data_IF_497106936218
#
_entry.id   IF_497106936218
#
_cell.length_a   1.000
_cell.length_b   1.000
_cell.length_c   1.000
_cell.angle_alpha   90.00
_cell.angle_beta   90.00
_cell.angle_gamma   90.00
#
_symmetry.space_group_name_H-M   'P 1'
#
loop_
_entity.id
_entity.type
_entity.pdbx_description
1 polymer ?
#
# COMPACT_ATOMS: atom_id res chain seq x y z
N UNK A 1 -18.26 -48.35 -39.51
CA UNK A 1 -19.29 -47.20 -39.03
C UNK A 1 -20.08 -48.14 -38.06
N UNK A 2 -19.97 -47.08 -37.27
CA UNK A 2 -20.04 -46.53 -35.98
C UNK A 2 -19.68 -46.93 -34.63
N UNK A 3 -19.14 -47.17 -34.09
CA UNK A 3 -18.66 -47.84 -32.69
C UNK A 3 -18.40 -45.88 -31.92
N UNK A 4 -18.79 -45.17 -32.71
CA UNK A 4 -18.66 -42.93 -32.44
C UNK A 4 -19.94 -43.05 -31.26
N UNK A 5 -21.02 -43.88 -31.95
CA UNK A 5 -22.69 -42.82 -31.53
C UNK A 5 -22.79 -43.62 -29.64
N UNK A 6 -22.14 -44.52 -29.31
CA UNK A 6 -22.34 -45.22 -27.67
C UNK A 6 -21.79 -44.65 -27.01
N UNK A 7 -20.00 -43.69 -27.44
CA UNK A 7 -18.90 -42.74 -26.44
C UNK A 7 -19.30 -41.76 -25.60
N UNK A 8 -19.97 -40.75 -26.88
CA UNK A 8 -21.17 -39.73 -27.44
C UNK A 8 -21.89 -39.22 -26.50
N UNK A 9 -22.68 -40.79 -25.88
CA UNK A 9 -23.84 -40.71 -24.42
C UNK A 9 -23.37 -40.98 -23.75
N UNK A 10 -21.61 -41.08 -22.94
CA UNK A 10 -21.42 -41.53 -21.80
C UNK A 10 -20.81 -40.59 -21.23
N UNK A 11 -20.19 -39.24 -22.26
CA UNK A 11 -19.60 -37.96 -21.77
C UNK A 11 -20.65 -37.00 -21.86
N UNK A 12 -21.51 -36.51 -20.78
CA UNK A 12 -22.13 -36.10 -19.89
C UNK A 12 -21.62 -35.17 -20.45
N UNK A 13 -22.51 -33.44 -20.48
CA UNK A 13 -22.58 -32.41 -20.82
C UNK A 13 -22.12 -31.83 -19.26
N UNK A 14 -20.54 -31.82 -19.78
CA UNK A 14 -19.65 -30.64 -18.23
C UNK A 14 -20.95 -29.65 -18.26
N UNK A 15 -21.11 -29.35 -17.43
CA UNK A 15 -21.66 -28.12 -16.87
C UNK A 15 -20.83 -27.07 -16.79
N UNK A 16 -20.57 -26.44 -17.51
CA UNK A 16 -19.72 -25.09 -17.57
C UNK A 16 -19.60 -24.68 -15.83
N UNK A 17 -18.33 -24.64 -15.04
CA UNK A 17 -18.09 -24.66 -13.63
C UNK A 17 -18.78 -22.92 -13.53
N UNK A 18 -19.39 -22.17 -13.34
CA UNK A 18 -19.87 -21.15 -12.43
C UNK A 18 -18.70 -20.84 -12.58
N UNK A 19 -18.60 -19.21 -13.34
CA UNK A 19 -17.52 -18.73 -12.60
C UNK A 19 -16.99 -18.49 -10.95
N UNK A 20 -16.50 -19.20 -10.13
CA UNK A 20 -16.39 -19.37 -9.09
C UNK A 20 -16.29 -18.55 -8.15
N UNK A 21 -16.93 -17.78 -7.31
CA UNK A 21 -16.96 -16.07 -6.87
C UNK A 21 -15.77 -16.08 -6.47
N UNK A 22 -14.82 -15.08 -7.62
CA UNK A 22 -13.38 -14.44 -7.13
C UNK A 22 -13.64 -13.98 -5.23
N UNK A 23 -12.60 -14.54 -4.64
CA UNK A 23 -12.56 -14.04 -2.98
C UNK A 23 -12.17 -12.85 -3.12
N UNK A 24 -13.55 -12.20 -2.51
CA UNK A 24 -12.91 -10.32 -2.25
C UNK A 24 -11.91 -10.46 -1.59
N UNK A 25 -11.34 -9.52 -1.51
CA UNK A 25 -9.91 -8.77 -0.32
C UNK A 25 -10.75 -8.84 0.52
N UNK A 26 -10.20 -8.80 1.51
CA UNK A 26 -10.35 -9.13 3.17
C UNK A 26 -10.74 -7.61 3.55
N UNK A 27 -11.65 -7.64 4.47
CA UNK A 27 -11.65 -5.99 4.33
C UNK A 27 -10.86 -6.07 6.02
N UNK A 28 -10.79 -4.41 6.49
CA UNK A 28 -10.17 -4.27 7.65
C UNK A 28 -11.39 -4.72 8.91
N UNK A 29 -12.00 -5.32 8.90
CA UNK A 29 -12.51 -5.62 9.78
C UNK A 29 -12.52 -7.18 10.35
N UNK A 30 -12.28 -8.07 8.64
CA UNK A 30 -11.61 -9.18 8.24
C UNK A 30 -10.53 -9.07 9.19
N UNK A 31 -9.66 -8.28 8.98
CA UNK A 31 -8.33 -8.26 9.65
C UNK A 31 -8.27 -8.24 10.95
N UNK A 32 -9.22 -7.36 11.10
CA UNK A 32 -8.83 -7.27 12.61
C UNK A 32 -9.20 -8.39 13.56
N UNK A 33 -10.56 -8.99 12.70
CA UNK A 33 -11.02 -10.15 13.51
C UNK A 33 -9.85 -11.66 13.37
N UNK A 34 -8.79 -10.85 12.37
CA UNK A 34 -8.08 -12.34 12.32
C UNK A 34 -7.24 -12.02 13.16
N UNK A 35 -6.46 -11.21 13.74
CA UNK A 35 -5.69 -10.46 14.94
C UNK A 35 -6.68 -11.11 16.38
N UNK A 36 -7.31 -10.95 16.52
CA UNK A 36 -8.24 -11.37 17.16
C UNK A 36 -8.16 -13.01 17.74
N UNK A 37 -8.48 -13.93 16.33
CA UNK A 37 -8.66 -15.28 16.75
C UNK A 37 -6.87 -15.87 16.76
N UNK A 38 -6.10 -15.20 16.20
CA UNK A 38 -4.21 -14.83 16.58
C UNK A 38 -3.88 -14.77 17.92
N UNK A 39 -4.65 -13.71 18.98
CA UNK A 39 -4.41 -13.70 20.16
C UNK A 39 -4.86 -14.83 21.03
N UNK A 40 -6.51 -15.74 20.50
CA UNK A 40 -7.00 -16.03 21.33
C UNK A 40 -5.85 -17.81 20.92
N UNK A 41 -5.18 -17.57 20.07
CA UNK A 41 -4.54 -19.07 19.59
C UNK A 41 -3.67 -18.89 20.71
N UNK A 42 -2.84 -17.73 21.63
CA UNK A 42 -2.06 -17.82 22.35
C UNK A 42 -2.24 -17.34 23.81
N UNK A 43 -3.59 -17.51 24.06
CA UNK A 43 -4.24 -17.21 25.27
C UNK A 43 -3.92 -17.85 26.37
N UNK A 44 -4.41 -18.26 27.56
CA UNK A 44 -4.53 -19.28 28.67
C UNK A 44 -3.19 -20.16 28.69
N UNK A 45 -1.92 -19.91 28.30
CA UNK A 45 -1.01 -20.45 28.47
C UNK A 45 -0.41 -21.40 27.33
N UNK A 46 -0.97 -21.51 25.88
CA UNK A 46 -1.30 -22.60 25.10
C UNK A 46 -0.13 -22.18 24.58
N UNK A 47 0.89 -21.13 24.63
CA UNK A 47 2.43 -21.00 24.13
C UNK A 47 3.55 -20.50 25.08
N UNK A 48 4.72 -20.74 25.68
CA UNK A 48 5.66 -20.18 25.80
C UNK A 48 5.86 -18.69 25.98
N UNK A 49 5.50 -17.97 27.03
CA UNK A 49 5.76 -16.31 27.11
C UNK A 49 6.57 -15.43 26.56
N UNK A 50 7.78 -16.46 25.88
CA UNK A 50 8.55 -15.61 24.93
C UNK A 50 7.33 -15.83 23.62
N UNK A 51 7.01 -16.20 23.02
CA UNK A 51 6.22 -16.87 21.77
C UNK A 51 5.07 -15.25 22.45
N UNK A 52 4.29 -15.41 23.12
CA UNK A 52 2.94 -14.98 22.89
C UNK A 52 2.93 -12.91 23.24
N UNK A 53 4.33 -12.83 24.04
CA UNK A 53 5.18 -11.66 24.02
C UNK A 53 5.41 -11.24 22.52
N UNK A 54 5.91 -12.00 21.90
CA UNK A 54 6.31 -11.67 20.09
C UNK A 54 5.57 -11.49 19.47
N UNK A 55 3.85 -12.14 19.79
CA UNK A 55 3.10 -12.19 18.61
C UNK A 55 2.12 -11.09 19.11
N UNK A 56 2.38 -10.94 20.43
CA UNK A 56 1.07 -9.34 20.58
C UNK A 56 2.20 -8.18 19.99
N UNK A 57 3.57 -7.78 20.10
CA UNK A 57 4.19 -7.19 19.63
C UNK A 57 3.82 -6.63 17.95
N UNK A 58 3.63 -8.13 17.32
CA UNK A 58 3.44 -8.24 15.81
C UNK A 58 1.67 -7.46 15.54
N UNK A 59 0.80 -8.35 16.56
CA UNK A 59 -0.17 -8.07 16.31
C UNK A 59 -0.67 -6.19 16.46
N UNK A 60 0.36 -5.79 17.84
CA UNK A 60 0.01 -4.66 17.77
C UNK A 60 0.29 -3.70 16.41
N UNK A 61 1.07 -3.67 16.39
CA UNK A 61 2.18 -3.03 14.98
C UNK A 61 1.11 -3.29 13.96
N UNK A 62 0.20 -5.10 13.21
CA UNK A 62 -0.70 -4.88 12.23
C UNK A 62 -1.84 -3.96 12.80
N UNK A 63 -2.25 -3.92 13.90
CA UNK A 63 -3.91 -3.44 14.01
C UNK A 63 -3.00 -1.85 13.86
N UNK A 64 -2.35 -1.53 14.28
CA UNK A 64 -1.95 0.33 14.18
C UNK A 64 -1.64 0.59 12.84
N UNK A 65 -1.45 -0.16 11.45
CA UNK A 65 -1.13 0.07 10.25
C UNK A 65 -2.53 -0.30 9.56
N UNK A 66 -3.66 -1.45 9.73
CA UNK A 66 -4.97 -1.58 9.28
C UNK A 66 -5.21 -0.20 8.58
N UNK A 67 -5.87 0.79 9.80
CA UNK A 67 -6.46 2.03 9.22
C UNK A 67 -6.18 2.56 7.94
N UNK A 68 -4.54 2.39 7.89
CA UNK A 68 -4.03 3.29 6.66
C UNK A 68 -4.18 2.54 5.43
N UNK A 69 -4.29 1.19 5.41
CA UNK A 69 -3.89 0.48 4.09
C UNK A 69 -4.90 1.01 2.85
N UNK A 70 -5.96 1.93 3.09
CA UNK A 70 -6.95 2.63 2.56
C UNK A 70 -5.62 3.36 1.83
N UNK A 71 -4.68 4.09 2.39
CA UNK A 71 -3.49 5.40 1.56
C UNK A 71 -2.59 4.08 1.03
N UNK A 72 -2.51 3.22 1.53
CA UNK A 72 -1.25 2.27 0.50
C UNK A 72 -1.80 1.51 -0.59
N UNK A 73 -3.37 1.72 -0.91
CA UNK A 73 -3.80 1.13 -2.15
C UNK A 73 -3.42 -0.75 -2.30
N UNK A 74 -3.64 -1.11 -3.99
CA UNK A 74 -2.56 -2.34 -3.89
C UNK A 74 -1.04 -2.74 -3.58
N UNK A 75 -0.63 -1.79 -3.08
CA UNK A 75 1.10 -1.83 -2.46
C UNK A 75 1.30 -3.17 -2.06
N UNK A 76 2.52 -3.66 -2.31
CA UNK A 76 3.09 -4.45 -1.49
C UNK A 76 3.11 -4.35 -0.16
N UNK A 77 2.99 -3.22 0.22
CA UNK A 77 3.12 -3.11 1.96
C UNK A 77 1.93 -3.61 2.20
N UNK A 78 0.51 -2.86 1.54
CA UNK A 78 -0.63 -3.03 1.86
C UNK A 78 -0.92 -4.99 1.60
N UNK A 79 -0.53 -5.90 1.14
CA UNK A 79 -0.20 -6.76 0.80
C UNK A 79 0.32 -7.60 1.85
N UNK A 80 1.61 -7.07 2.37
CA UNK A 80 2.31 -7.97 3.64
C UNK A 80 1.57 -7.60 4.73
N UNK A 81 0.71 -6.82 5.33
CA UNK A 81 -0.18 -5.93 6.35
C UNK A 81 -1.21 -7.62 5.97
N UNK A 82 -1.98 -7.45 5.37
CA UNK A 82 -3.51 -8.12 4.97
C UNK A 82 -2.52 -9.81 5.46
N UNK A 83 -1.49 -10.23 4.59
CA UNK A 83 -0.71 -11.41 4.64
C UNK A 83 -0.20 -11.78 5.96
N UNK A 84 0.37 -11.05 6.63
CA UNK A 84 0.35 -11.19 8.07
C UNK A 84 -0.83 -11.68 9.29
N UNK A 85 -2.01 -10.85 8.64
CA UNK A 85 -3.07 -11.13 9.58
C UNK A 85 -3.36 -12.25 9.01
N UNK A 86 -3.76 -12.64 8.38
CA UNK A 86 -4.37 -14.18 7.88
C UNK A 86 -3.71 -15.20 7.97
N UNK A 87 -2.79 -14.99 7.17
CA UNK A 87 -2.10 -16.34 6.15
C UNK A 87 -0.97 -16.64 7.75
N UNK A 88 0.64 -15.71 7.70
CA UNK A 88 1.29 -15.74 8.16
C UNK A 88 1.56 -16.00 9.77
N UNK A 89 1.45 -15.23 10.76
CA UNK A 89 1.11 -15.26 11.93
C UNK A 89 0.34 -16.65 11.91
N UNK A 90 -1.17 -16.55 11.85
CA UNK A 90 -1.45 -17.47 12.36
C UNK A 90 -0.97 -19.63 11.62
N UNK A 91 -0.29 -19.20 10.43
CA UNK A 91 0.30 -20.57 9.90
C UNK A 91 1.42 -20.83 10.81
N UNK A 92 2.22 -19.39 11.11
CA UNK A 92 3.66 -19.88 12.62
C UNK A 92 3.42 -20.44 13.27
N UNK A 93 2.12 -20.29 14.60
CA UNK A 93 1.78 -19.92 15.60
C UNK A 93 0.83 -21.93 15.29
N UNK A 94 0.13 -21.95 14.47
CA UNK A 94 -0.86 -23.30 14.23
C UNK A 94 0.34 -24.23 13.85
N UNK A 95 1.32 -24.13 13.47
CA UNK A 95 2.83 -25.02 13.06
C UNK A 95 3.17 -25.82 14.07
N UNK A 96 3.27 -24.41 15.62
CA UNK A 96 4.38 -24.86 16.41
C UNK A 96 3.18 -25.47 17.64
N UNK A 97 1.99 -25.53 17.61
CA UNK A 97 1.11 -25.77 18.11
C UNK A 97 0.15 -27.13 18.14
N UNK A 98 0.76 -27.87 16.33
CA UNK A 98 0.24 -29.12 16.21
C UNK A 98 1.56 -30.04 16.58
N UNK A 99 2.49 -29.65 16.98
CA UNK A 99 3.70 -30.07 17.29
C UNK A 99 3.11 -30.75 19.00
N UNK A 100 3.85 -31.82 19.66
CA UNK A 100 4.08 -32.10 21.60
C UNK A 100 4.49 -31.42 21.40
N UNK A 101 4.28 -30.33 22.65
CA UNK A 101 5.10 -29.07 23.61
C UNK A 101 6.51 -29.34 23.78
N UNK A 102 6.93 -30.51 24.17
CA UNK A 102 7.76 -31.17 24.87
C UNK A 102 8.71 -31.59 24.06
N UNK A 103 8.14 -32.23 22.08
CA UNK A 103 8.94 -32.17 21.73
C UNK A 103 9.45 -31.06 20.98
N UNK A 104 8.55 -30.15 20.41
CA UNK A 104 8.87 -29.03 19.60
C UNK A 104 10.24 -27.74 20.83
N UNK A 105 9.96 -28.31 22.24
CA UNK A 105 10.54 -27.42 22.69
C UNK A 105 12.06 -27.97 23.16
N UNK A 106 12.32 -29.38 22.69
CA UNK A 106 13.78 -30.00 23.35
C UNK A 106 14.29 -30.68 22.02
N UNK A 107 13.72 -30.72 20.92
CA UNK A 107 14.25 -32.13 19.68
C UNK A 107 14.86 -30.48 18.44
N UNK A 108 16.49 -30.67 18.66
CA UNK A 108 16.71 -29.82 17.01
C UNK A 108 15.94 -30.58 15.65
N UNK A 109 15.57 -29.51 14.73
CA UNK A 109 15.06 -29.92 13.66
C UNK A 109 15.38 -29.18 12.93
N UNK A 110 16.10 -28.27 13.06
CA UNK A 110 16.98 -27.41 11.43
C UNK A 110 18.07 -26.86 12.52
N UNK A 111 19.20 -27.18 11.64
CA UNK A 111 20.97 -26.82 12.29
C UNK A 111 20.76 -26.47 13.83
N UNK A 112 20.19 -27.79 14.11
CA UNK A 112 20.52 -27.26 15.83
C UNK A 112 19.29 -26.59 16.88
N UNK A 113 18.55 -25.87 15.99
CA UNK A 113 17.52 -25.25 16.38
C UNK A 113 16.58 -25.66 16.67
N UNK A 114 15.16 -25.74 17.89
CA UNK A 114 14.57 -26.80 18.13
C UNK A 114 13.33 -25.96 17.16
N UNK A 115 11.70 -26.21 17.32
CA UNK A 115 10.84 -25.75 16.84
C UNK A 115 10.53 -24.36 17.56
N UNK A 116 10.48 -24.13 18.69
CA UNK A 116 10.04 -23.31 19.52
C UNK A 116 11.31 -21.90 18.96
N UNK A 117 12.28 -22.43 18.72
CA UNK A 117 13.56 -21.53 18.21
C UNK A 117 12.91 -20.65 16.85
N UNK A 118 12.92 -21.88 15.98
CA UNK A 118 12.30 -21.13 14.63
C UNK A 118 11.36 -20.14 15.06
N UNK A 119 10.47 -20.61 15.92
CA UNK A 119 9.15 -19.63 15.56
C UNK A 119 9.80 -18.26 16.16
N UNK A 120 10.29 -18.54 17.59
CA UNK A 120 10.91 -17.17 18.17
C UNK A 120 11.66 -15.99 16.73
N UNK A 121 12.41 -16.81 15.84
CA UNK A 121 12.99 -16.43 14.91
C UNK A 121 12.17 -15.88 13.82
N UNK A 122 10.95 -16.57 13.39
CA UNK A 122 10.19 -15.84 12.53
C UNK A 122 8.94 -14.82 13.10
N UNK A 123 8.72 -15.23 14.10
CA UNK A 123 8.16 -13.85 15.07
C UNK A 123 8.84 -12.37 14.60
N UNK A 124 10.41 -12.86 15.37
CA UNK A 124 11.41 -11.43 15.23
C UNK A 124 11.10 -10.58 13.99
N UNK A 125 11.61 -11.72 12.54
CA UNK A 125 11.18 -11.21 11.65
C UNK A 125 10.05 -10.36 11.02
N UNK A 126 9.10 -11.18 11.77
CA UNK A 126 7.52 -10.50 11.29
C UNK A 126 7.52 -9.36 12.18
N UNK A 127 7.98 -9.27 12.82
CA UNK A 127 7.56 -7.87 13.88
C UNK A 127 8.83 -6.78 13.15
N UNK A 128 9.83 -7.04 12.94
CA UNK A 128 10.74 -6.04 12.70
C UNK A 128 10.41 -5.38 10.63
N UNK A 129 9.56 -6.32 10.36
CA UNK A 129 9.28 -6.44 8.99
C UNK A 129 8.19 -5.56 8.86
N UNK A 130 7.10 -5.78 9.62
CA UNK A 130 5.78 -4.54 9.61
C UNK A 130 5.93 -3.72 10.72
N UNK A 131 7.25 -3.21 11.36
CA UNK A 131 7.34 -2.03 11.81
C UNK A 131 8.37 -1.29 10.70
N UNK A 132 8.94 -1.47 9.93
CA UNK A 132 9.51 -1.05 9.08
C UNK A 132 8.42 -0.63 7.54
N UNK A 133 7.34 -1.43 7.85
CA UNK A 133 6.02 -1.17 6.90
C UNK A 133 5.28 0.07 7.48
N UNK A 134 4.85 -0.25 8.98
CA UNK A 134 4.42 1.02 9.49
C UNK A 134 5.01 2.10 9.65
N UNK A 135 6.70 1.96 9.47
CA UNK A 135 7.56 3.34 9.51
C UNK A 135 7.28 4.15 7.90
N UNK A 136 7.09 2.83 6.95
CA UNK A 136 7.08 3.67 5.20
C UNK A 136 5.60 4.16 5.38
N UNK A 137 4.62 3.77 5.89
CA UNK A 137 3.41 4.51 5.90
C UNK A 137 3.62 5.50 6.45
N UNK A 138 3.50 6.13 7.65
CA UNK A 138 4.04 7.41 8.39
C UNK A 138 4.84 8.27 7.99
N UNK A 139 5.77 7.65 7.08
CA UNK A 139 6.65 8.68 6.50
C UNK A 139 5.86 9.05 4.78
N UNK A 140 5.14 8.28 4.01
CA UNK A 140 4.30 8.35 3.41
C UNK A 140 3.27 9.90 3.83
N UNK A 141 2.41 9.34 4.69
CA UNK A 141 1.59 10.41 5.44
C UNK A 141 1.94 11.63 5.60
N UNK A 142 3.13 11.45 6.13
CA UNK A 142 3.85 12.62 7.13
C UNK A 142 4.56 13.92 5.56
N UNK A 143 5.01 13.30 4.24
CA UNK A 143 5.22 13.96 3.00
C UNK A 143 4.03 14.53 2.50
N UNK A 144 2.91 14.15 2.32
CA UNK A 144 1.53 13.97 1.74
C UNK A 144 1.14 15.49 2.48
N UNK A 145 1.24 15.60 4.27
CA UNK A 145 1.19 16.57 4.57
C UNK A 145 1.76 17.41 4.52
N UNK A 146 3.29 17.74 4.34
CA UNK A 146 4.16 18.87 4.22
C UNK A 146 3.64 19.52 2.61
N UNK A 147 3.15 18.63 1.40
CA UNK A 147 3.12 18.49 0.76
C UNK A 147 1.71 19.69 -0.02
N UNK A 148 0.62 19.58 1.00
CA UNK A 148 -0.61 19.97 1.47
C UNK A 148 -0.41 21.64 1.73
N UNK A 149 0.38 21.62 2.79
CA UNK A 149 0.89 23.15 3.69
C UNK A 149 2.00 23.83 1.91
N UNK A 150 2.42 23.03 1.64
CA UNK A 150 2.89 24.27 0.41
C UNK A 150 1.55 24.49 -0.31
N UNK A 151 1.05 23.75 -0.93
CA UNK A 151 -0.37 23.96 -1.77
C UNK A 151 -0.92 25.07 -0.99
N UNK A 152 -1.34 24.97 0.24
CA UNK A 152 -1.97 26.11 0.87
C UNK A 152 -1.24 27.41 0.73
N UNK A 153 0.01 27.29 1.12
CA UNK A 153 1.04 28.42 1.15
C UNK A 153 0.86 29.16 -0.39
N UNK A 154 1.12 28.37 -1.54
CA UNK A 154 1.22 29.31 -2.51
C UNK A 154 -0.63 29.46 -3.28
N UNK A 155 -1.16 28.92 -2.68
CA UNK A 155 -2.92 28.96 -2.86
C UNK A 155 -3.32 30.52 -2.30
N UNK A 156 -3.24 30.88 -1.32
CA UNK A 156 -3.39 31.68 -0.29
C UNK A 156 -2.27 32.84 0.34
N UNK A 157 -1.09 32.27 1.14
CA UNK A 157 -0.36 33.02 1.15
C UNK A 157 0.05 34.14 0.12
N UNK A 158 0.35 34.64 -0.86
CA UNK A 158 0.77 34.93 -1.69
C UNK A 158 -0.70 36.42 -1.65
N UNK A 159 -1.45 36.45 -1.02
CA UNK A 159 -2.70 37.07 -1.29
C UNK A 159 -2.63 38.10 0.32
N UNK A 160 -1.90 38.32 0.47
CA UNK A 160 -1.59 39.10 1.88
C UNK A 160 -0.24 40.19 1.52
N UNK A 161 0.43 40.15 0.63
CA UNK A 161 1.23 40.90 0.18
C UNK A 161 1.28 41.54 -1.44
N UNK A 162 0.47 42.16 -1.66
CA UNK A 162 0.66 42.78 -3.67
C UNK A 162 -0.56 43.64 -3.54
N UNK A 163 -0.80 44.87 -2.99
CA UNK A 163 -1.30 45.68 -3.01
C UNK A 163 -0.79 47.02 -3.60
N UNK A 164 -0.59 46.61 -5.03
CA UNK A 164 0.32 47.55 -5.62
C UNK A 164 -0.57 47.92 -7.14
N UNK A 165 -1.64 48.05 -6.82
CA UNK A 165 -2.66 48.81 -7.97
C UNK A 165 -1.58 49.67 -7.96
N UNK A 166 -0.75 50.15 -9.01
CA UNK A 166 -0.32 51.25 -9.52
C UNK A 166 -1.37 51.83 -10.71
N UNK A 167 -2.23 52.82 -10.04
CA UNK A 167 -3.38 53.40 -10.84
C UNK A 167 -2.26 54.64 -11.20
N UNK A 168 -1.57 54.60 -12.29
CA UNK A 168 -1.18 55.51 -13.03
C UNK A 168 -2.18 56.58 -13.12
N UNK A 169 -2.24 57.51 -13.13
CA UNK A 169 -3.01 58.47 -13.49
C UNK A 169 -3.24 58.41 -15.08
N UNK A 170 -4.70 58.30 -15.40
CA UNK A 170 -5.13 58.58 -16.50
C UNK A 170 -5.18 60.00 -16.89
N UNK A 171 -3.98 60.08 -18.00
CA UNK A 171 -3.77 61.18 -18.61
C UNK A 171 -4.53 61.01 -20.22
N UNK A 172 -5.45 61.42 -20.23
CA UNK A 172 -5.67 61.39 -21.50
C UNK A 172 -5.27 62.31 -22.71
N UNK A 173 -4.98 61.89 -23.58
CA UNK A 173 -4.68 63.07 -24.56
C UNK A 173 -4.93 62.82 -25.84
N UNK A 174 -5.62 62.68 -26.91
CA UNK A 174 -6.20 62.70 -27.94
C UNK A 174 -4.81 62.92 -29.04
N UNK A 175 -4.88 62.49 -30.60
CA UNK A 175 -3.73 62.19 -31.70
C UNK A 175 -4.55 63.66 -32.22
N UNK A 176 -3.71 64.70 -32.49
CA UNK A 176 -3.61 64.99 -34.00
C UNK A 176 -3.19 64.49 -35.10
N UNK A 177 -4.84 63.67 -36.16
CA UNK A 177 -4.64 63.82 -36.87
C UNK A 177 -3.75 64.28 -38.52
N UNK A 178 -2.78 63.65 -39.21
CA UNK A 178 -2.21 64.34 -40.48
C UNK A 178 -1.94 63.48 -41.46
N UNK A 179 -3.16 62.72 -42.55
CA UNK A 179 -2.73 62.79 -43.76
C UNK A 179 -1.39 62.23 -44.43
N UNK A 180 -1.36 61.18 -45.52
CA UNK A 180 -1.13 60.12 -46.17
C UNK A 180 -0.06 61.03 -47.66
N UNK A 181 1.23 60.27 -47.36
CA UNK A 181 1.84 60.70 -49.04
C UNK A 181 2.66 58.97 -49.46
N UNK A 182 2.48 58.32 -50.30
CA UNK A 182 3.49 57.61 -51.04
C UNK A 182 4.54 57.97 -51.56
N UNK A 183 4.93 57.40 -52.37
CA UNK A 183 6.08 56.04 -52.58
C UNK A 183 7.39 56.21 -53.21
N UNK A 184 7.98 55.37 -53.16
CA UNK A 184 8.83 54.57 -54.25
C UNK A 184 10.15 54.16 -53.91
N UNK A 185 10.37 52.53 -54.12
CA UNK A 185 11.61 52.01 -54.77
C UNK A 185 12.52 51.57 -54.43
N UNK A 186 13.75 50.38 -54.79
CA UNK A 186 14.35 50.18 -53.34
C UNK A 186 15.70 49.43 -54.27
N UNK A 187 16.36 47.94 -53.59
CA UNK A 187 17.63 47.72 -53.02
C UNK A 187 19.20 48.13 -53.46
N UNK A 188 20.11 48.26 -52.96
CA UNK A 188 20.80 45.97 -52.97
C UNK A 188 20.95 45.57 -52.25
N UNK A 189 21.49 44.43 -52.45
CA UNK A 189 22.33 43.49 -51.70
C UNK A 189 23.85 43.21 -51.58
N UNK A 190 24.54 42.67 -51.00
CA UNK A 190 25.77 41.21 -50.90
C UNK A 190 25.88 40.80 -49.59
N UNK A 191 25.68 40.02 -49.56
CA UNK A 191 26.61 38.47 -50.01
C UNK A 191 27.70 38.50 -48.81
N UNK A 192 28.28 37.41 -48.61
CA UNK A 192 27.94 35.78 -48.68
C UNK A 192 28.96 34.88 -47.50
N UNK A 193 28.13 33.67 -47.34
CA UNK A 193 29.16 32.70 -47.17
C UNK A 193 29.53 32.13 -45.80
#
# INVERSE_FOLDING_TARGET
MALGDFFARLTGRKEEPEPAPVPRPPTNDDLLAALVRVEQLVAGGAVPAPVASRVGRVVRVVRETIPRLGNLGGSVQAYSVMATATDYLPEAIGGYLRLPRQWADTRPVDRGKTSLMILIDQLDLLAATMDKVFDAVNRADAAALIAHGRFLQEKFGTGSTGGGLALGPTGSTPPPDMGPAGPLAPPPGRGGS
#
